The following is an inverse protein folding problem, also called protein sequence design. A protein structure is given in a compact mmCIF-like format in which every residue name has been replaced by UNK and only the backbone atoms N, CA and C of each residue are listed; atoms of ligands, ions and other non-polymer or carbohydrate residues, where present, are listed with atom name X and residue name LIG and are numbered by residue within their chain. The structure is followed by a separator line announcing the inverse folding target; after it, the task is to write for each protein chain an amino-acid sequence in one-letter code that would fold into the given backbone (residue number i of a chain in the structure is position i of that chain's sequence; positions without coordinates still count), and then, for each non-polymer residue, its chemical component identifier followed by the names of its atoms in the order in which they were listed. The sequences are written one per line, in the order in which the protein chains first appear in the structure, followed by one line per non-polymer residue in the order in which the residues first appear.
data_IF_926071039356
#
_entry.id   IF_926071039356
#
_cell.length_a   1.000
_cell.length_b   1.000
_cell.length_c   1.000
_cell.angle_alpha   90.00
_cell.angle_beta   90.00
_cell.angle_gamma   90.00
#
_symmetry.space_group_name_H-M   'P 1'
#
loop_
_entity.id
_entity.type
_entity.pdbx_description
1 polymer ?
#
# COMPACT_ATOMS: atom_id res chain seq x y z
N UNK A 1 33.14 -19.50 -10.35
CA UNK A 1 33.20 -18.26 -9.68
C UNK A 1 31.73 -16.77 -8.87
N UNK A 2 31.06 -17.22 -10.27
CA UNK A 2 29.64 -16.53 -9.35
C UNK A 2 28.88 -17.50 -8.35
N UNK A 3 29.46 -18.83 -8.35
CA UNK A 3 28.47 -19.51 -7.46
C UNK A 3 29.42 -19.36 -6.00
N UNK A 4 30.71 -19.63 -6.11
CA UNK A 4 31.58 -19.26 -4.59
C UNK A 4 31.28 -17.47 -3.54
N UNK A 5 30.50 -16.90 -4.99
CA UNK A 5 30.27 -15.72 -4.66
C UNK A 5 28.94 -15.92 -4.19
N UNK A 6 28.22 -16.71 -4.48
CA UNK A 6 26.42 -16.90 -4.05
C UNK A 6 26.71 -17.61 -2.53
N UNK A 7 27.31 -18.65 -2.43
CA UNK A 7 28.00 -19.66 -1.12
C UNK A 7 28.16 -18.62 -0.04
N UNK A 8 29.28 -17.84 -0.44
CA UNK A 8 29.85 -16.61 0.64
C UNK A 8 28.72 -16.11 0.70
N UNK A 9 28.02 -15.59 0.57
CA UNK A 9 26.83 -14.22 0.47
C UNK A 9 25.69 -15.13 1.36
N UNK A 10 25.22 -16.06 0.85
CA UNK A 10 24.13 -17.17 2.14
C UNK A 10 25.08 -17.43 3.00
N UNK A 11 25.84 -18.02 2.92
CA UNK A 11 26.78 -18.01 4.38
C UNK A 11 27.22 -16.81 5.44
N UNK A 12 27.25 -15.88 5.39
CA UNK A 12 27.12 -14.35 5.89
C UNK A 12 25.75 -14.04 6.08
N UNK A 13 24.89 -14.26 5.59
CA UNK A 13 23.55 -14.44 5.34
C UNK A 13 22.66 -15.11 7.01
N UNK A 14 23.09 -16.30 6.70
CA UNK A 14 22.91 -17.07 8.03
C UNK A 14 23.45 -16.78 9.16
N UNK A 15 24.77 -16.15 9.06
CA UNK A 15 25.33 -15.78 10.37
C UNK A 15 24.34 -14.61 10.58
N UNK A 16 23.81 -13.56 10.45
CA UNK A 16 23.55 -12.85 10.83
C UNK A 16 22.30 -12.89 11.06
N UNK A 17 21.28 -13.97 10.64
CA UNK A 17 20.02 -14.31 11.16
C UNK A 17 19.94 -15.03 12.52
N UNK A 18 21.02 -15.71 13.37
CA UNK A 18 21.68 -15.89 14.24
C UNK A 18 21.62 -15.03 15.31
N UNK A 19 21.31 -13.74 15.31
CA UNK A 19 21.85 -12.64 15.89
C UNK A 19 20.88 -11.46 16.94
N UNK A 20 19.03 -11.82 15.86
CA UNK A 20 17.98 -11.34 17.01
C UNK A 20 16.88 -11.68 15.86
N UNK A 21 15.39 -11.80 16.55
CA UNK A 21 14.21 -12.57 15.76
C UNK A 21 14.39 -14.35 15.59
N UNK A 22 14.05 -15.07 16.20
CA UNK A 22 14.29 -16.46 15.97
C UNK A 22 13.28 -17.24 15.92
N UNK A 23 11.81 -16.38 15.30
CA UNK A 23 11.01 -17.34 14.74
C UNK A 23 10.60 -16.82 13.53
N UNK A 24 10.54 -15.57 13.29
CA UNK A 24 10.17 -15.96 11.55
C UNK A 24 11.70 -15.70 10.94
N UNK A 25 12.89 -15.92 11.25
CA UNK A 25 13.67 -16.24 10.77
C UNK A 25 13.90 -17.77 10.47
N UNK A 26 13.42 -18.53 11.37
CA UNK A 26 13.86 -20.14 11.27
C UNK A 26 13.63 -20.66 9.90
N UNK A 27 12.33 -20.58 9.26
CA UNK A 27 11.78 -20.82 8.18
C UNK A 27 12.96 -20.02 6.97
N UNK A 28 13.31 -19.27 6.69
CA UNK A 28 14.43 -18.45 5.87
C UNK A 28 15.88 -19.32 6.19
N UNK A 29 15.90 -19.51 7.15
CA UNK A 29 17.35 -19.94 7.70
C UNK A 29 17.62 -21.50 7.08
N UNK A 30 16.35 -22.20 7.55
CA UNK A 30 16.40 -23.61 6.88
C UNK A 30 16.60 -23.98 5.50
N UNK A 31 15.55 -22.94 4.69
CA UNK A 31 15.48 -23.05 2.88
C UNK A 31 16.73 -22.77 2.92
N UNK A 32 17.38 -21.43 3.23
CA UNK A 32 18.54 -20.79 3.34
C UNK A 32 20.12 -22.09 2.89
N UNK A 33 19.93 -22.83 3.74
CA UNK A 33 20.65 -24.24 4.10
C UNK A 33 20.49 -24.81 3.49
N UNK A 34 19.14 -25.24 3.05
CA UNK A 34 18.86 -26.55 2.20
C UNK A 34 19.47 -26.19 0.67
N UNK A 35 19.28 -24.87 0.39
CA UNK A 35 19.57 -24.85 -0.98
C UNK A 35 21.32 -24.65 -0.90
N UNK A 36 22.04 -23.92 -0.28
CA UNK A 36 22.86 -24.27 -0.23
C UNK A 36 23.80 -25.58 -0.27
N UNK A 37 23.27 -26.25 0.63
CA UNK A 37 23.38 -28.06 0.41
C UNK A 37 23.19 -28.80 -0.89
N UNK A 38 22.14 -28.01 -1.38
CA UNK A 38 22.31 -28.88 -2.83
C UNK A 38 22.93 -27.80 -3.95
N UNK A 39 23.58 -27.05 -3.70
CA UNK A 39 24.77 -26.29 -3.88
C UNK A 39 25.61 -26.74 -4.19
N UNK A 40 25.89 -27.20 -3.11
CA UNK A 40 27.46 -27.75 -2.60
C UNK A 40 27.17 -28.90 -3.16
N UNK A 41 26.15 -29.53 -2.86
CA UNK A 41 26.06 -31.43 -3.99
C UNK A 41 26.29 -31.39 -5.03
N UNK A 42 26.77 -30.57 -6.34
CA UNK A 42 27.18 -30.36 -7.39
C UNK A 42 25.85 -30.37 -8.17
N UNK A 43 24.26 -30.93 -8.00
CA UNK A 43 23.31 -31.20 -9.01
C UNK A 43 23.07 -30.13 -9.58
N UNK A 44 23.60 -30.33 -10.97
CA UNK A 44 23.37 -29.57 -12.37
C UNK A 44 21.83 -29.08 -12.51
N UNK A 45 21.76 -27.41 -12.02
CA UNK A 45 21.33 -27.02 -12.42
C UNK A 45 19.89 -26.98 -13.51
N UNK A 46 18.46 -27.32 -13.28
CA UNK A 46 17.32 -26.94 -13.71
C UNK A 46 16.65 -25.19 -14.00
N UNK A 47 16.48 -24.81 -15.23
CA UNK A 47 15.49 -23.90 -14.90
C UNK A 47 14.49 -23.13 -13.61
N UNK A 48 14.24 -24.70 -13.48
CA UNK A 48 13.34 -24.87 -11.93
C UNK A 48 14.43 -24.75 -10.77
N UNK A 49 15.31 -25.04 -10.88
CA UNK A 49 16.32 -24.30 -9.15
C UNK A 49 16.72 -23.13 -9.37
N UNK A 50 16.71 -22.08 -10.26
CA UNK A 50 17.72 -21.23 -10.30
C UNK A 50 15.95 -20.06 -9.91
N UNK A 51 14.84 -20.63 -10.47
CA UNK A 51 13.94 -19.83 -10.51
C UNK A 51 13.45 -19.74 -8.87
N UNK A 52 13.26 -21.45 -8.01
CA UNK A 52 13.21 -21.36 -6.31
C UNK A 52 14.19 -20.62 -5.84
N UNK A 53 15.56 -20.06 -6.64
CA UNK A 53 16.82 -19.52 -5.37
C UNK A 53 16.44 -17.87 -5.56
N UNK A 54 15.96 -17.97 -6.97
CA UNK A 54 15.31 -16.37 -6.89
C UNK A 54 14.10 -16.13 -6.21
N UNK A 55 13.42 -17.22 -5.91
CA UNK A 55 11.94 -16.64 -5.36
C UNK A 55 11.78 -17.07 -3.47
N UNK A 56 13.69 -17.54 -3.27
CA UNK A 56 13.93 -17.21 -1.90
C UNK A 56 14.95 -16.17 -1.95
N UNK A 57 15.59 -15.30 -2.97
CA UNK A 57 16.03 -14.23 -2.81
C UNK A 57 15.23 -12.83 -2.64
N UNK A 58 14.22 -13.06 -3.18
CA UNK A 58 13.23 -12.56 -2.92
C UNK A 58 12.53 -12.52 -1.72
N UNK A 59 11.79 -13.73 -1.08
CA UNK A 59 11.44 -13.38 0.17
C UNK A 59 12.97 -13.27 0.99
N UNK A 60 13.92 -13.42 0.82
CA UNK A 60 14.97 -12.35 2.04
C UNK A 60 14.78 -11.41 2.13
N UNK A 61 15.10 -10.98 0.95
CA UNK A 61 15.16 -9.44 0.25
C UNK A 61 13.79 -8.63 1.26
N UNK A 62 12.36 -8.89 0.83
CA UNK A 62 11.15 -8.48 1.78
C UNK A 62 11.39 -8.53 3.19
N UNK A 63 11.77 -9.50 3.75
CA UNK A 63 11.90 -9.98 5.15
C UNK A 63 12.99 -8.93 6.16
N UNK A 64 14.33 -8.74 4.82
CA UNK A 64 15.03 -7.48 5.38
C UNK A 64 14.96 -6.08 5.62
N UNK A 65 13.89 -5.70 4.38
CA UNK A 65 13.30 -4.32 3.77
C UNK A 65 12.53 -4.36 5.38
N UNK A 66 11.81 -5.14 5.86
CA UNK A 66 10.87 -5.09 7.09
C UNK A 66 12.08 -4.78 8.34
N UNK A 67 12.96 -5.23 8.45
CA UNK A 67 13.81 -5.48 9.47
C UNK A 67 14.92 -4.18 9.67
N UNK A 68 14.90 -3.61 8.81
CA UNK A 68 15.63 -2.33 8.24
C UNK A 68 14.64 -1.00 8.88
N UNK A 69 13.36 -1.33 8.90
CA UNK A 69 12.55 -0.40 9.64
C UNK A 69 12.50 -0.16 10.94
N UNK A 70 13.31 -1.10 11.82
CA UNK A 70 13.15 -1.54 13.42
C UNK A 70 14.56 -1.51 13.75
N UNK A 71 15.55 -1.61 13.30
CA UNK A 71 17.08 -1.66 13.55
C UNK A 71 17.73 -0.16 13.98
N UNK A 72 18.42 -0.40 14.88
CA UNK A 72 19.79 0.58 15.42
C UNK A 72 20.76 0.88 13.95
N UNK A 73 20.83 1.95 14.16
CA UNK A 73 21.80 2.55 13.13
C UNK A 73 22.96 2.15 12.03
N UNK A 74 23.26 1.43 13.42
CA UNK A 74 24.60 0.59 12.64
C UNK A 74 24.18 -1.01 11.80
N UNK A 75 23.11 -1.35 12.33
CA UNK A 75 22.41 -2.32 12.27
C UNK A 75 21.83 -2.21 10.81
N UNK A 76 21.44 -0.77 11.12
CA UNK A 76 20.31 -0.68 9.63
C UNK A 76 21.47 -0.41 8.45
N UNK A 77 22.52 0.55 8.68
CA UNK A 77 23.21 0.53 7.37
C UNK A 77 24.31 -1.17 7.15
N UNK A 78 24.19 -1.71 8.12
CA UNK A 78 24.98 -3.14 6.95
C UNK A 78 23.71 -3.52 6.51
N UNK A 79 22.54 -3.58 7.00
CA UNK A 79 21.44 -4.68 6.61
C UNK A 79 20.68 -4.19 4.94
N UNK A 80 21.40 -2.27 4.88
CA UNK A 80 21.12 -1.77 3.60
C UNK A 80 21.93 -1.70 2.93
N UNK A 81 23.04 -2.44 2.85
CA UNK A 81 24.48 -2.86 2.56
C UNK A 81 24.30 -4.15 1.89
N UNK A 82 23.56 -5.17 2.62
CA UNK A 82 23.66 -6.51 2.23
C UNK A 82 21.87 -6.13 1.47
N UNK A 83 20.63 -5.55 1.74
CA UNK A 83 19.91 -5.72 0.95
C UNK A 83 19.95 -5.58 -0.71
N UNK A 84 20.75 -4.06 -0.78
CA UNK A 84 21.74 -3.31 -2.07
C UNK A 84 22.86 -4.87 -2.71
N UNK A 85 23.43 -5.09 -2.14
CA UNK A 85 23.79 -6.66 -2.66
C UNK A 85 23.09 -7.57 -3.17
N UNK A 86 21.86 -7.99 -2.60
CA UNK A 86 20.79 -9.08 -2.54
C UNK A 86 20.46 -8.55 -3.78
N UNK A 87 19.91 -7.30 -4.05
CA UNK A 87 19.14 -6.46 -5.10
C UNK A 87 19.88 -6.53 -6.26
N UNK A 88 21.21 -6.55 -6.62
CA UNK A 88 22.55 -6.87 -7.55
C UNK A 88 22.13 -8.30 -8.04
N UNK A 89 22.18 -8.96 -7.04
CA UNK A 89 22.20 -10.47 -6.81
C UNK A 89 20.96 -10.81 -7.87
N UNK A 90 20.24 -10.69 -7.63
CA UNK A 90 18.68 -10.86 -8.24
C UNK A 90 18.61 -9.95 -9.20
N UNK A 91 19.17 -9.32 -9.66
CA UNK A 91 19.32 -8.50 -11.24
C UNK A 91 19.91 -9.33 -11.83
N UNK A 92 21.15 -9.51 -11.77
CA UNK A 92 22.35 -10.72 -12.24
C UNK A 92 21.76 -11.92 -12.73
N UNK A 93 20.37 -12.87 -11.28
CA UNK A 93 20.54 -14.10 -11.86
C UNK A 93 19.01 -13.81 -12.95
N UNK A 94 18.30 -12.86 -13.40
CA UNK A 94 17.42 -12.47 -13.84
C UNK A 94 17.98 -11.52 -15.10
N UNK A 95 19.36 -11.64 -15.59
CA UNK A 95 19.66 -11.20 -16.81
C UNK A 95 20.41 -12.55 -17.13
N UNK A 96 20.34 -13.76 -16.98
CA UNK A 96 21.68 -14.81 -16.99
C UNK A 96 19.82 -15.57 -17.20
N UNK A 97 19.22 -15.90 -16.38
CA UNK A 97 18.30 -16.69 -16.81
C UNK A 97 17.61 -16.10 -18.17
N UNK A 98 17.41 -15.32 -17.98
CA UNK A 98 16.72 -14.08 -19.76
C UNK A 98 17.91 -14.54 -21.03
N UNK A 99 18.98 -14.41 -20.72
CA UNK A 99 19.94 -14.88 -21.79
C UNK A 99 19.74 -16.10 -21.77
N UNK A 100 19.81 -17.34 -21.04
CA UNK A 100 19.86 -18.38 -21.01
C UNK A 100 18.62 -19.00 -21.98
N UNK A 101 17.64 -18.58 -21.79
CA UNK A 101 15.80 -18.80 -22.47
C UNK A 101 15.79 -18.20 -23.81
N UNK A 102 16.61 -16.98 -23.97
CA UNK A 102 16.47 -16.70 -25.26
C UNK A 102 17.84 -17.10 -25.77
N UNK A 103 18.83 -17.79 -25.60
CA UNK A 103 20.03 -18.21 -26.39
C UNK A 103 19.12 -20.08 -26.35
N UNK A 104 18.11 -20.61 -25.72
CA UNK A 104 17.82 -21.70 -25.80
C UNK A 104 16.66 -21.75 -27.13
N UNK A 105 15.80 -20.80 -27.31
CA UNK A 105 15.25 -19.85 -28.53
C UNK A 105 16.01 -20.03 -29.98
N UNK A 106 16.66 -19.61 -29.71
CA UNK A 106 17.83 -19.25 -31.07
C UNK A 106 18.12 -20.15 -31.13
N UNK A 107 18.66 -21.13 -30.53
CA UNK A 107 19.70 -22.39 -30.95
C UNK A 107 18.13 -23.78 -31.29
N UNK A 108 17.21 -23.96 -30.82
CA UNK A 108 15.81 -24.55 -31.36
C UNK A 108 15.49 -23.94 -33.24
N UNK A 109 15.59 -22.30 -33.19
CA UNK A 109 15.25 -22.00 -34.51
C UNK A 109 16.36 -22.54 -35.30
N UNK A 110 17.51 -22.12 -34.88
CA UNK A 110 18.57 -22.59 -35.85
C UNK A 110 18.61 -24.09 -36.31
N UNK A 111 18.43 -25.18 -35.14
CA UNK A 111 18.42 -26.26 -35.38
C UNK A 111 17.27 -26.75 -36.33
N UNK A 112 16.24 -26.12 -36.14
CA UNK A 112 14.87 -25.67 -37.20
C UNK A 112 15.79 -25.91 -38.74
N UNK A 113 15.99 -24.82 -39.06
CA UNK A 113 16.61 -24.21 -40.28
C UNK A 113 17.13 -25.21 -40.90
N UNK A 114 18.77 -25.65 -40.08
CA UNK A 114 19.78 -26.65 -40.55
C UNK A 114 18.82 -27.88 -40.98
N UNK A 115 17.64 -28.33 -40.74
CA UNK A 115 16.82 -29.63 -40.79
C UNK A 115 16.18 -29.52 -42.06
N UNK A 116 15.40 -28.15 -42.08
CA UNK A 116 14.92 -27.96 -43.13
C UNK A 116 15.55 -27.39 -44.69
N UNK A 117 16.94 -27.34 -44.50
CA UNK A 117 18.26 -27.40 -45.11
C UNK A 117 18.62 -29.00 -45.79
N UNK A 118 18.54 -30.02 -45.04
CA UNK A 118 18.97 -31.49 -45.21
C UNK A 118 17.66 -32.19 -45.58
N UNK A 119 16.79 -31.33 -45.68
CA UNK A 119 15.76 -32.23 -46.09
C UNK A 119 15.44 -31.83 -47.71
N UNK A 120 15.92 -30.82 -47.82
CA UNK A 120 15.86 -29.95 -49.31
C UNK A 120 16.95 -30.87 -49.91
N UNK A 121 18.43 -30.72 -49.34
CA UNK A 121 19.28 -31.96 -49.94
C UNK A 121 18.73 -33.31 -49.99
N UNK A 122 17.69 -33.64 -49.43
CA UNK A 122 17.65 -35.03 -49.46
C UNK A 122 16.18 -35.50 -50.59
N UNK A 123 15.28 -34.43 -50.94
CA UNK A 123 14.65 -34.00 -52.14
C UNK A 123 15.88 -34.11 -53.28
N UNK A 124 16.78 -33.12 -53.58
CA UNK A 124 17.56 -33.19 -54.55
C UNK A 124 18.17 -34.28 -55.14
N UNK A 125 18.73 -34.81 -53.72
CA UNK A 125 19.34 -36.22 -54.34
C UNK A 125 18.15 -37.18 -54.47
N UNK A 126 17.46 -37.35 -54.64
CA UNK A 126 16.06 -38.35 -54.58
C UNK A 126 15.76 -37.92 -56.16
N UNK A 127 15.92 -36.91 -56.32
CA UNK A 127 15.52 -36.20 -57.62
C UNK A 127 16.58 -36.32 -58.72
N UNK A 128 17.87 -36.27 -58.36
CA UNK A 128 18.72 -36.84 -59.01
C UNK A 128 19.45 -38.18 -59.28
N UNK A 129 18.84 -38.96 -58.36
CA UNK A 129 18.62 -40.78 -58.49
C UNK A 129 17.45 -41.39 -59.16
N UNK A 130 16.50 -40.51 -58.87
CA UNK A 130 15.33 -41.54 -59.43
C UNK A 130 15.60 -42.08 -60.91
N UNK A 131 16.42 -41.13 -62.12
CA UNK A 131 16.35 -42.07 -63.04
C UNK A 131 17.60 -43.47 -63.29
N UNK A 132 17.97 -43.46 -62.28
CA UNK A 132 18.75 -44.80 -62.22
C UNK A 132 18.35 -45.94 -61.05
N UNK A 133 16.99 -45.57 -60.37
CA UNK A 133 16.54 -46.42 -59.52
C UNK A 133 15.42 -47.35 -60.26
N UNK A 134 15.21 -48.43 -59.15
CA UNK A 134 13.80 -49.38 -60.12
C UNK A 134 12.31 -48.46 -59.49
N UNK A 135 11.76 -48.20 -60.87
CA UNK A 135 10.55 -47.39 -60.39
C UNK A 135 9.64 -47.37 -58.93
N UNK A 136 9.66 -49.05 -58.54
CA UNK A 136 9.07 -49.32 -56.87
C UNK A 136 9.77 -48.19 -56.18
N UNK A 137 11.16 -48.91 -56.18
CA UNK A 137 12.22 -48.01 -54.82
C UNK A 137 11.98 -46.46 -54.92
N UNK A 138 11.90 -46.28 -55.92
CA UNK A 138 11.65 -44.72 -56.18
C UNK A 138 10.60 -44.21 -55.68
N UNK A 139 9.35 -44.81 -55.80
CA UNK A 139 7.84 -44.46 -55.18
C UNK A 139 7.98 -44.72 -53.44
N UNK A 140 8.41 -45.34 -53.44
CA UNK A 140 8.46 -46.06 -51.53
C UNK A 140 9.66 -44.37 -51.35
N UNK A 141 10.55 -44.30 -51.36
CA UNK A 141 11.05 -43.18 -51.33
C UNK A 141 10.60 -41.88 -51.31
N UNK A 142 9.73 -41.60 -52.52
CA UNK A 142 8.56 -40.23 -52.73
C UNK A 142 7.85 -39.76 -51.01
N UNK A 143 7.21 -41.50 -51.13
CA UNK A 143 6.33 -41.62 -50.14
C UNK A 143 6.79 -41.26 -48.86
N UNK A 144 8.08 -41.70 -48.25
CA UNK A 144 8.61 -41.51 -47.06
C UNK A 144 8.94 -40.10 -46.65
N UNK A 145 9.73 -39.46 -48.15
CA UNK A 145 9.67 -38.00 -47.87
C UNK A 145 8.78 -37.15 -48.25
N UNK A 146 7.51 -37.44 -48.80
CA UNK A 146 6.25 -36.89 -48.54
C UNK A 146 5.91 -36.82 -47.26
N UNK A 147 5.83 -38.13 -46.13
CA UNK A 147 5.80 -38.24 -44.70
C UNK A 147 6.53 -37.50 -44.15
N UNK A 148 8.22 -37.29 -44.37
CA UNK A 148 8.74 -36.60 -43.57
C UNK A 148 8.91 -34.62 -43.45
N UNK A 149 8.28 -34.65 -44.78
CA UNK A 149 7.58 -32.91 -45.40
C UNK A 149 6.28 -32.52 -44.80
N UNK A 150 5.37 -33.36 -44.66
CA UNK A 150 4.12 -33.29 -43.86
C UNK A 150 4.46 -33.69 -41.88
N UNK A 151 5.42 -33.84 -41.61
CA UNK A 151 5.41 -34.16 -40.17
C UNK A 151 6.08 -32.89 -39.51
N UNK A 152 7.07 -32.79 -40.34
CA UNK A 152 8.10 -31.40 -40.73
C UNK A 152 7.26 -30.39 -40.57
N UNK A 153 6.35 -29.91 -41.55
CA UNK A 153 5.61 -28.72 -41.55
C UNK A 153 4.44 -28.37 -40.36
N UNK A 154 4.30 -29.92 -40.07
CA UNK A 154 3.93 -29.87 -38.12
C UNK A 154 4.06 -29.40 -36.90
N UNK A 155 5.48 -29.97 -37.01
CA UNK A 155 6.16 -29.71 -36.00
C UNK A 155 6.67 -28.40 -36.01
N UNK A 156 7.17 -28.15 -37.32
CA UNK A 156 7.38 -26.12 -37.50
C UNK A 156 6.10 -25.50 -37.25
N UNK A 157 4.73 -25.55 -37.72
CA UNK A 157 3.62 -24.63 -37.56
C UNK A 157 3.18 -25.28 -36.03
N UNK A 158 3.31 -26.11 -34.97
CA UNK A 158 3.09 -26.31 -33.47
C UNK A 158 4.24 -25.49 -33.10
N UNK A 159 5.66 -25.44 -33.03
CA UNK A 159 6.67 -24.64 -32.56
C UNK A 159 6.26 -22.95 -32.67
N UNK A 160 5.90 -22.84 -33.87
CA UNK A 160 5.57 -21.36 -34.22
C UNK A 160 4.30 -20.72 -33.27
N UNK A 161 3.07 -21.52 -33.05
CA UNK A 161 2.14 -21.84 -31.94
C UNK A 161 2.46 -21.01 -30.55
N UNK A 162 3.72 -22.23 -30.42
CA UNK A 162 3.92 -22.49 -28.77
C UNK A 162 4.98 -21.37 -28.56
N UNK A 163 6.01 -20.73 -29.47
CA UNK A 163 6.57 -19.53 -29.46
C UNK A 163 5.47 -18.09 -29.06
N UNK A 164 4.62 -17.90 -30.33
CA UNK A 164 3.47 -16.84 -29.99
C UNK A 164 2.88 -16.73 -28.69
N UNK A 165 2.63 -17.92 -28.49
CA UNK A 165 1.66 -18.06 -26.95
C UNK A 165 2.09 -17.57 -25.94
N UNK A 166 3.67 -18.20 -25.79
CA UNK A 166 4.62 -18.06 -24.91
C UNK A 166 4.91 -16.60 -25.07
N UNK A 167 5.20 -15.74 -26.07
CA UNK A 167 5.66 -14.78 -26.29
C UNK A 167 4.37 -13.87 -25.71
N UNK A 168 3.18 -13.53 -25.80
CA UNK A 168 1.93 -13.48 -25.52
C UNK A 168 1.69 -13.61 -24.06
N UNK A 169 1.70 -14.52 -23.75
CA UNK A 169 1.90 -14.99 -22.13
C UNK A 169 2.64 -14.12 -20.94
N UNK A 170 4.17 -13.75 -21.83
CA UNK A 170 5.11 -13.43 -20.71
C UNK A 170 5.11 -11.67 -21.34
N UNK A 171 4.44 -11.16 -22.31
CA UNK A 171 3.85 -9.78 -22.68
C UNK A 171 2.84 -9.23 -21.52
N UNK A 172 2.06 -10.41 -21.74
CA UNK A 172 0.29 -10.29 -20.62
C UNK A 172 1.08 -10.06 -18.59
N UNK A 173 1.98 -11.48 -18.25
CA UNK A 173 2.20 -11.27 -17.18
C UNK A 173 3.18 -9.37 -17.14
N UNK A 174 3.97 -9.84 -17.71
CA UNK A 174 4.54 -8.35 -17.60
C UNK A 174 4.06 -6.93 -17.52
N UNK A 175 3.04 -6.87 -18.51
CA UNK A 175 2.02 -5.65 -17.96
C UNK A 175 0.86 -6.11 -16.42
N UNK A 176 0.56 -7.17 -16.53
CA UNK A 176 0.19 -7.17 -15.04
C UNK A 176 0.95 -6.70 -13.85
N UNK A 177 2.15 -7.14 -13.95
CA UNK A 177 3.18 -6.91 -12.64
C UNK A 177 4.05 -5.41 -12.63
N UNK A 178 4.02 -5.07 -13.98
CA UNK A 178 4.21 -3.23 -13.82
C UNK A 178 2.65 -2.51 -13.37
N UNK A 179 1.73 -3.04 -13.35
CA UNK A 179 0.37 -2.65 -12.68
C UNK A 179 0.04 -2.98 -11.39
N UNK A 180 0.26 -4.16 -10.91
CA UNK A 180 -0.05 -4.29 -9.57
C UNK A 180 1.12 -3.44 -8.55
N UNK A 181 2.58 -3.47 -9.21
CA UNK A 181 3.83 -2.23 -8.63
C UNK A 181 3.17 -0.95 -7.99
N UNK A 182 2.60 -0.54 -9.45
CA UNK A 182 2.23 0.40 -9.39
C UNK A 182 1.07 0.88 -8.70
N UNK A 183 0.25 -0.13 -8.14
CA UNK A 183 -0.46 -0.12 -7.62
C UNK A 183 -0.54 -0.19 -6.05
N UNK A 184 0.55 -0.70 -6.09
CA UNK A 184 1.53 -1.59 -3.93
C UNK A 184 2.25 -0.11 -3.79
N UNK A 185 2.65 1.15 -4.72
CA UNK A 185 3.62 2.34 -4.65
C UNK A 185 1.91 3.08 -4.53
N UNK A 186 1.27 3.38 -4.83
CA UNK A 186 -0.05 4.13 -4.88
C UNK A 186 -0.99 4.07 -3.34
N UNK A 187 -0.91 2.76 -3.32
CA UNK A 187 -1.07 2.33 -1.64
C UNK A 187 -0.39 3.23 -0.45
N UNK A 188 0.99 2.34 -0.51
CA UNK A 188 1.64 3.20 0.48
C UNK A 188 1.69 4.79 0.42
N UNK A 189 1.95 5.21 -0.72
CA UNK A 189 1.27 6.70 -0.87
C UNK A 189 0.22 7.65 -0.37
N UNK A 190 -0.91 6.68 -1.08
CA UNK A 190 -1.93 6.79 -0.63
C UNK A 190 -2.28 7.42 0.86
N UNK A 191 -2.19 6.34 1.37
CA UNK A 191 -2.06 6.17 3.41
C UNK A 191 -1.31 7.17 3.91
N UNK A 192 0.18 7.26 3.79
CA UNK A 192 1.15 7.79 4.54
C UNK A 192 0.86 9.84 3.97
N UNK A 193 0.60 9.94 2.93
CA UNK A 193 1.26 10.92 2.22
C UNK A 193 -0.35 11.87 2.00
N UNK A 194 -0.89 11.50 0.95
CA UNK A 194 -2.17 11.69 -0.23
C UNK A 194 -3.62 12.62 0.95
N UNK A 195 -3.71 11.55 1.60
CA UNK A 195 -4.73 12.01 2.26
C UNK A 195 -4.51 13.00 3.24
N UNK A 196 -3.46 12.90 4.18
CA UNK A 196 -3.13 13.89 5.29
C UNK A 196 -2.73 15.29 4.25
N UNK A 197 -2.01 14.99 3.14
CA UNK A 197 -1.54 16.64 2.43
C UNK A 197 -2.79 17.47 1.83
N UNK A 198 -4.11 16.58 1.80
CA UNK A 198 -5.24 17.20 1.24
C UNK A 198 -6.13 17.82 2.46
N UNK A 199 -6.14 16.94 3.55
CA UNK A 199 -6.72 17.54 4.53
C UNK A 199 -5.84 18.78 5.34
N UNK A 200 -4.87 19.10 5.09
CA UNK A 200 -3.80 19.79 5.95
C UNK A 200 -4.38 21.44 5.92
N UNK A 201 -4.59 21.80 7.01
CA UNK A 201 -4.92 23.57 7.51
C UNK A 201 -6.12 23.86 6.91
N UNK A 202 -7.37 22.89 6.31
CA UNK A 202 -8.69 22.91 6.06
C UNK A 202 -9.17 23.29 7.54
N UNK A 203 -10.71 23.55 7.61
CA UNK A 203 -11.44 23.33 8.74
C UNK A 203 -11.93 21.75 8.66
N UNK A 204 -12.43 21.41 10.03
CA UNK A 204 -12.98 19.90 10.24
C UNK A 204 -14.22 19.55 9.69
N UNK A 205 -14.89 20.51 9.34
CA UNK A 205 -16.07 20.59 8.71
C UNK A 205 -15.97 20.25 6.99
N UNK A 206 -14.83 20.93 6.66
CA UNK A 206 -14.29 21.01 4.68
C UNK A 206 -13.50 19.17 4.69
N UNK A 207 -12.86 19.16 5.54
CA UNK A 207 -12.37 17.93 6.05
C UNK A 207 -12.67 16.68 6.05
N UNK A 208 -13.47 16.94 6.59
CA UNK A 208 -15.17 15.91 6.30
C UNK A 208 -15.96 15.46 4.71
N UNK A 209 -16.19 17.25 4.61
CA UNK A 209 -16.72 16.39 3.11
C UNK A 209 -15.70 16.19 1.62
N UNK A 210 -14.53 16.39 2.12
CA UNK A 210 -13.26 16.04 1.13
C UNK A 210 -13.47 14.45 1.23
N UNK A 211 -13.33 13.72 2.76
CA UNK A 211 -12.79 12.17 3.05
C UNK A 211 -14.59 12.00 2.39
N UNK A 212 -16.10 11.69 2.43
CA UNK A 212 -16.97 11.87 2.24
C UNK A 212 -16.83 11.88 0.82
N UNK A 213 -16.46 12.63 -0.02
CA UNK A 213 -16.69 13.01 -1.46
C UNK A 213 -15.74 12.24 -1.94
N UNK A 214 -14.51 13.22 -2.29
CA UNK A 214 -13.68 12.93 -3.21
C UNK A 214 -12.31 11.79 -2.48
N UNK A 215 -12.15 11.40 -1.22
CA UNK A 215 -11.56 10.60 -0.76
C UNK A 215 -11.98 9.23 -1.33
N UNK A 216 -13.45 9.12 -1.06
CA UNK A 216 -14.29 8.23 -1.21
C UNK A 216 -14.04 7.76 -2.90
N UNK A 217 -14.52 8.24 -3.60
CA UNK A 217 -14.86 8.83 -4.69
C UNK A 217 -13.33 7.88 -5.35
N UNK A 218 -11.75 8.50 -5.08
CA UNK A 218 -10.87 7.73 -5.60
C UNK A 218 -10.83 6.66 -4.93
N UNK A 219 -11.17 6.51 -4.06
CA UNK A 219 -11.25 4.65 -3.44
C UNK A 219 -11.79 3.73 -4.21
N UNK A 220 -13.56 4.31 -4.43
CA UNK A 220 -14.16 3.75 -5.28
C UNK A 220 -13.63 3.25 -7.12
N UNK A 221 -13.35 4.29 -7.72
CA UNK A 221 -12.44 4.02 -9.13
C UNK A 221 -11.01 3.36 -9.02
N UNK A 222 -10.23 3.01 -7.64
CA UNK A 222 -9.29 2.49 -7.11
C UNK A 222 -9.58 1.23 -6.98
N UNK A 223 -10.88 0.90 -6.53
CA UNK A 223 -11.55 -0.58 -6.46
C UNK A 223 -12.11 -0.96 -7.84
N UNK A 224 -12.19 -0.24 -8.25
CA UNK A 224 -12.62 -0.69 -9.86
C UNK A 224 -11.28 -1.24 -10.91
N UNK A 225 -10.06 -0.37 -10.72
CA UNK A 225 -9.12 -0.66 -11.25
C UNK A 225 -8.15 -1.86 -10.58
N UNK A 226 -8.70 -2.47 -9.05
CA UNK A 226 -8.26 -3.53 -8.52
C UNK A 226 -8.34 -4.56 -8.88
N UNK A 227 -10.08 -4.64 -8.82
CA UNK A 227 -10.87 -5.42 -9.78
C UNK A 227 -10.59 -6.22 -11.09
N UNK A 228 -9.85 -5.13 -12.00
CA UNK A 228 -9.43 -5.06 -13.44
C UNK A 228 -8.43 -6.26 -13.50
N UNK A 229 -7.03 -5.75 -12.19
CA UNK A 229 -6.25 -6.42 -11.99
C UNK A 229 -6.70 -7.72 -11.91
N UNK A 230 -7.24 -7.93 -10.70
CA UNK A 230 -7.88 -9.02 -9.55
C UNK A 230 -8.42 -10.21 -11.35
N UNK A 231 -9.48 -9.55 -11.99
CA UNK A 231 -9.48 -10.64 -13.35
C UNK A 231 -8.46 -11.00 -14.57
N UNK A 232 -7.34 -9.36 -14.23
CA UNK A 232 -6.26 -9.93 -15.13
C UNK A 232 -5.13 -11.40 -14.24
N UNK A 233 -5.26 -10.92 -13.00
CA UNK A 233 -4.41 -12.43 -12.26
C UNK A 233 -4.91 -13.22 -12.23
N UNK A 234 -6.16 -13.68 -12.12
CA UNK A 234 -6.90 -14.53 -12.30
C UNK A 234 -7.09 -15.65 -13.41
N UNK A 235 -7.06 -14.58 -14.76
CA UNK A 235 -6.62 -15.07 -15.97
C UNK A 235 -5.13 -15.69 -16.48
N UNK A 236 -4.36 -15.20 -15.87
CA UNK A 236 -2.84 -15.28 -15.75
C UNK A 236 -2.82 -16.62 -15.20
N UNK A 237 -3.37 -16.92 -13.86
CA UNK A 237 -3.44 -18.01 -12.87
C UNK A 237 -3.89 -19.56 -13.84
N UNK A 238 -5.61 -19.07 -14.83
CA UNK A 238 -5.82 -20.55 -15.40
C UNK A 238 -5.06 -20.38 -16.38
N UNK A 239 -4.32 -19.81 -17.10
CA UNK A 239 -3.36 -20.64 -18.08
C UNK A 239 -1.97 -21.00 -17.63
N UNK A 240 -1.36 -20.38 -16.37
CA UNK A 240 -0.09 -21.48 -15.51
C UNK A 240 -0.45 -23.19 -15.27
N UNK A 241 0.89 -23.74 -15.65
CA UNK A 241 0.82 -25.32 -15.44
C UNK A 241 1.82 -25.59 -14.25
N UNK A 242 2.65 -24.54 -14.01
CA UNK A 242 3.83 -24.54 -13.08
C UNK A 242 3.07 -23.97 -10.89
N UNK A 243 3.03 -25.06 -10.31
CA UNK A 243 2.38 -24.68 -9.23
C UNK A 243 3.02 -23.54 -8.42
N UNK A 244 4.24 -23.42 -8.96
CA UNK A 244 4.90 -22.49 -7.83
C UNK A 244 4.30 -20.95 -8.61
N UNK A 245 4.11 -20.68 -9.85
CA UNK A 245 3.94 -20.03 -9.91
C UNK A 245 2.12 -19.03 -10.07
N UNK A 246 1.44 -20.26 -9.94
CA UNK A 246 0.38 -19.83 -9.36
C UNK A 246 -0.03 -19.97 -8.02
N UNK A 247 1.17 -20.33 -7.68
CA UNK A 247 0.91 -20.25 -6.21
C UNK A 247 1.78 -18.32 -5.74
N UNK A 248 2.23 -17.71 -6.35
CA UNK A 248 2.70 -16.25 -6.53
C UNK A 248 1.82 -15.72 -6.73
N UNK A 249 1.04 -16.30 -7.79
CA UNK A 249 -0.21 -15.25 -8.41
C UNK A 249 -1.25 -15.26 -7.37
N UNK A 250 -1.49 -16.03 -6.69
CA UNK A 250 -2.27 -16.24 -5.45
C UNK A 250 -2.29 -15.28 -4.46
N UNK A 251 -0.63 -15.28 -3.88
CA UNK A 251 -0.27 -14.21 -3.11
C UNK A 251 -0.41 -12.98 -3.41
N UNK A 252 -0.41 -12.79 -4.71
CA UNK A 252 -0.78 -11.25 -5.37
C UNK A 252 -2.36 -10.95 -5.16
N UNK A 253 -3.43 -12.12 -5.60
CA UNK A 253 -4.33 -11.59 -5.67
C UNK A 253 -4.95 -11.37 -3.96
N UNK A 254 -4.18 -12.03 -3.08
CA UNK A 254 -5.15 -12.02 -1.58
C UNK A 254 -3.99 -10.22 -1.25
N UNK A 255 -2.86 -10.33 -1.71
CA UNK A 255 -2.60 -9.15 -1.43
C UNK A 255 -3.19 -7.85 -1.75
N UNK A 256 -3.89 -7.67 -3.18
CA UNK A 256 -4.79 -6.83 -3.92
C UNK A 256 -6.13 -6.80 -2.75
N UNK A 257 -6.56 -8.15 -2.82
CA UNK A 257 -7.73 -7.32 -2.34
C UNK A 257 -7.69 -7.20 -0.65
N UNK A 258 -6.57 -7.57 0.48
CA UNK A 258 -6.44 -7.25 2.02
C UNK A 258 -5.84 -5.64 1.70
N UNK A 259 -5.06 -4.97 0.68
CA UNK A 259 -4.64 -3.67 0.62
C UNK A 259 -5.94 -2.84 -0.10
N UNK A 260 -6.90 -3.33 -0.54
CA UNK A 260 -7.81 -2.74 -0.91
C UNK A 260 -9.02 -2.54 0.41
N UNK A 261 -9.37 -3.33 1.40
CA UNK A 261 -10.06 -3.83 2.48
C UNK A 261 -9.77 -2.82 3.91
N UNK A 262 -7.98 -2.66 3.54
CA UNK A 262 -7.38 -1.93 4.67
C UNK A 262 -7.46 -0.62 4.23
N UNK A 263 -7.81 -0.12 3.25
CA UNK A 263 -7.95 1.47 2.62
C UNK A 263 -9.22 1.83 2.79
N UNK A 264 -10.28 0.96 2.33
CA UNK A 264 -11.92 1.44 3.26
C UNK A 264 -11.81 1.77 4.42
N UNK A 265 -11.50 0.42 5.15
CA UNK A 265 -11.40 0.57 6.84
C UNK A 265 -10.84 1.45 7.11
N UNK A 266 -9.73 2.06 7.17
CA UNK A 266 -9.05 3.39 7.30
C UNK A 266 -9.63 4.78 7.28
N UNK A 267 -10.13 4.36 5.63
CA UNK A 267 -11.01 5.70 5.44
C UNK A 267 -12.25 5.90 6.16
N UNK A 268 -13.10 5.04 6.27
CA UNK A 268 -13.93 4.33 6.92
C UNK A 268 -14.36 5.12 8.61
N UNK A 269 -13.25 4.59 9.10
CA UNK A 269 -12.70 4.96 10.72
C UNK A 269 -12.40 6.45 10.69
N UNK A 270 -11.67 6.80 9.96
CA UNK A 270 -11.18 8.30 9.68
C UNK A 270 -12.78 9.46 9.54
N UNK A 271 -13.07 8.89 8.60
CA UNK A 271 -14.52 9.66 8.45
C UNK A 271 -15.67 9.56 9.82
N UNK A 272 -15.92 8.40 10.13
CA UNK A 272 -16.50 8.33 11.78
C UNK A 272 -15.80 9.00 12.89
N UNK A 273 -14.61 8.93 13.16
CA UNK A 273 -13.58 9.98 14.08
C UNK A 273 -14.22 11.26 13.80
N UNK A 274 -13.69 11.65 12.24
CA UNK A 274 -14.08 13.50 11.96
C UNK A 274 -15.47 13.69 11.90
N UNK A 275 -16.57 12.75 12.11
CA UNK A 275 -18.06 13.19 12.20
C UNK A 275 -17.82 13.73 13.66
N UNK A 276 -17.37 12.48 14.47
CA UNK A 276 -18.22 12.74 15.93
C UNK A 276 -17.34 14.59 16.65
N UNK A 277 -16.08 14.38 15.70
CA UNK A 277 -15.15 15.44 16.20
C UNK A 277 -15.86 16.37 15.80
N UNK A 278 -16.48 16.83 14.48
CA UNK A 278 -17.40 17.55 14.07
C UNK A 278 -18.62 18.15 14.54
N UNK A 279 -19.14 17.14 15.57
CA UNK A 279 -20.45 16.91 16.22
C UNK A 279 -20.03 17.85 17.34
N UNK A 280 -19.26 17.80 17.81
CA UNK A 280 -18.68 17.93 19.11
C UNK A 280 -17.92 19.37 18.53
N UNK A 281 -17.44 19.88 17.86
CA UNK A 281 -17.50 20.83 17.57
C UNK A 281 -18.18 22.09 17.46
N UNK A 282 -19.00 21.67 16.48
CA UNK A 282 -20.39 22.07 16.40
C UNK A 282 -21.13 22.56 17.79
N UNK A 283 -21.26 21.42 18.79
CA UNK A 283 -21.99 21.26 20.36
C UNK A 283 -21.13 22.95 20.92
N UNK A 284 -20.13 22.74 20.71
CA UNK A 284 -18.58 23.93 21.55
C UNK A 284 -19.61 25.32 21.07
N UNK A 285 -19.52 25.42 19.67
CA UNK A 285 -19.73 26.64 18.69
C UNK A 285 -21.13 27.26 19.53
N UNK A 286 -21.91 26.24 19.67
CA UNK A 286 -23.40 26.52 20.04
C UNK A 286 -23.05 26.89 21.50
N UNK A 287 -22.95 26.46 22.55
CA UNK A 287 -22.98 26.47 23.56
C UNK A 287 -21.66 27.88 23.77
N UNK A 288 -21.05 28.38 23.26
CA UNK A 288 -20.32 29.54 23.05
C UNK A 288 -20.74 30.36 22.57
N UNK A 289 -21.96 30.43 21.94
CA UNK A 289 -22.56 31.79 21.44
C UNK A 289 -23.77 32.06 22.17
N UNK A 290 -24.68 30.59 22.94
CA UNK A 290 -25.30 30.37 23.96
C UNK A 290 -25.17 31.48 25.10
N UNK A 291 -23.81 31.18 25.36
CA UNK A 291 -23.19 31.88 26.94
C UNK A 291 -23.24 33.36 26.93
N UNK A 292 -22.26 33.54 25.55
CA UNK A 292 -21.79 35.27 24.82
C UNK A 292 -23.02 35.90 24.83
N UNK A 293 -24.43 35.55 24.41
CA UNK A 293 -25.62 35.99 24.37
C UNK A 293 -26.44 36.51 25.68
N UNK A 294 -26.33 35.57 26.69
CA UNK A 294 -26.34 35.24 27.98
C UNK A 294 -25.76 36.44 28.85
N UNK A 295 -24.31 36.22 28.70
CA UNK A 295 -23.55 37.19 29.20
C UNK A 295 -23.85 38.51 28.53
N UNK A 296 -23.63 39.25 27.55
CA UNK A 296 -23.99 40.32 27.08
C UNK A 296 -25.63 40.57 27.92
N UNK A 297 -26.36 39.83 28.42
CA UNK A 297 -27.76 40.92 28.94
C UNK A 297 -27.76 40.46 30.46
N UNK A 298 -26.67 39.76 31.14
CA UNK A 298 -26.63 39.95 32.52
C UNK A 298 -25.48 41.34 32.08
N UNK A 299 -24.43 41.31 31.65
CA UNK A 299 -23.56 42.65 31.65
C UNK A 299 -24.75 43.83 31.80
N UNK A 300 -25.61 43.73 30.40
CA UNK A 300 -26.80 44.88 30.58
C UNK A 300 -27.51 45.24 31.46
N UNK A 301 -28.18 43.99 32.31
CA UNK A 301 -28.83 44.19 34.02
C UNK A 301 -27.67 44.83 34.29
N UNK A 302 -26.64 44.39 35.06
CA UNK A 302 -25.63 44.91 36.15
C UNK A 302 -25.22 46.16 35.59
N UNK A 303 -25.31 47.08 34.15
CA UNK A 303 -25.31 48.41 34.39
C UNK A 303 -26.02 49.31 34.13
N UNK A 304 -27.07 48.38 34.06
CA UNK A 304 -28.64 49.89 34.39
C UNK A 304 -29.17 49.81 35.82
N UNK A 305 -28.39 48.66 36.94
CA UNK A 305 -28.59 48.41 37.95
C UNK A 305 -27.23 49.68 38.59
N UNK A 306 -27.70 51.08 38.66
CA UNK A 306 -26.94 52.29 39.24
C UNK A 306 -27.86 52.33 40.91
N UNK A 307 -26.53 52.52 41.37
CA UNK A 307 -26.84 52.72 43.09
C UNK A 307 -27.56 54.37 43.22
N UNK A 308 -28.69 53.97 43.81
CA UNK A 308 -29.74 55.52 44.14
C UNK A 308 -30.03 55.44 45.42
N UNK A 309 -30.02 56.56 46.04
CA UNK A 309 -29.93 57.45 47.17
C UNK A 309 -31.02 57.00 48.73
N UNK A 310 -31.93 55.96 47.75
CA UNK A 310 -33.20 55.84 48.13
C UNK A 310 -33.36 54.75 48.78
N UNK A 311 -33.62 54.68 50.17
CA UNK A 311 -33.97 52.94 50.77
C UNK A 311 -34.82 51.98 50.26
N UNK A 312 -35.75 52.03 49.64
CA UNK A 312 -37.29 51.22 48.68
C UNK A 312 -35.80 50.85 47.63
N UNK A 313 -35.16 51.97 46.96
CA UNK A 313 -34.64 51.46 45.70
C UNK A 313 -33.14 50.66 45.83
N UNK A 314 -32.51 50.99 47.28
CA UNK A 314 -31.82 50.11 47.27
C UNK A 314 -32.10 48.65 48.05
N UNK A 315 -33.37 48.72 48.27
CA UNK A 315 -33.21 47.06 48.71
C UNK A 315 -34.02 46.37 47.35
N UNK A 316 -34.50 47.16 46.48
CA UNK A 316 -34.83 46.47 45.04
C UNK A 316 -33.63 46.20 44.32
N UNK A 317 -32.62 47.04 44.27
CA UNK A 317 -31.44 46.90 43.73
C UNK A 317 -30.33 45.67 44.39
N UNK A 318 -30.87 45.25 45.83
CA UNK A 318 -30.05 43.84 46.55
C UNK A 318 -30.56 42.96 46.36
N UNK A 319 -32.08 42.85 45.84
CA UNK A 319 -32.78 41.70 45.38
C UNK A 319 -32.08 41.38 44.15
N UNK A 320 -32.28 42.47 43.08
CA UNK A 320 -31.89 42.10 41.49
C UNK A 320 -30.39 41.47 41.37
N UNK A 321 -29.34 41.92 42.24
CA UNK A 321 -28.10 41.51 42.65
C UNK A 321 -28.40 40.26 42.76
N UNK A 322 -28.98 39.73 43.71
CA UNK A 322 -29.04 38.18 44.45
C UNK A 322 -29.52 37.59 43.70
N UNK A 323 -30.60 37.97 42.43
CA UNK A 323 -30.99 37.05 41.19
C UNK A 323 -29.78 36.65 40.01
N UNK A 324 -29.34 37.49 40.37
CA UNK A 324 -28.02 37.33 39.00
C UNK A 324 -26.94 36.57 39.60
N UNK A 325 -26.96 36.93 41.19
CA UNK A 325 -26.21 35.65 41.56
C UNK A 325 -26.18 34.48 41.32
N UNK A 326 -27.59 34.45 41.36
CA UNK A 326 -28.06 32.70 41.30
C UNK A 326 -28.38 32.43 39.87
N UNK A 327 -28.69 33.71 38.74
CA UNK A 327 -28.71 32.90 37.66
C UNK A 327 -26.70 32.42 37.25
N UNK A 328 -26.19 33.01 37.89
CA UNK A 328 -24.73 32.94 37.57
C UNK A 328 -24.07 31.49 37.53
N UNK A 329 -24.39 31.37 39.05
CA UNK A 329 -24.45 30.03 39.46
C UNK A 329 -25.02 28.90 39.00
N UNK A 330 -25.97 28.74 38.21
CA UNK A 330 -27.00 27.95 37.40
C UNK A 330 -26.22 27.49 36.09
N UNK A 331 -25.60 28.86 35.76
CA UNK A 331 -24.30 28.79 34.04
C UNK A 331 -23.18 28.15 34.36
N UNK A 332 -22.78 28.32 35.61
CA UNK A 332 -21.24 27.83 35.99
C UNK A 332 -21.17 26.73 36.05
N UNK A 333 -21.70 25.62 36.01
CA UNK A 333 -22.07 24.30 35.85
C UNK A 333 -21.90 24.32 33.70
N UNK A 334 -22.63 24.61 33.09
CA UNK A 334 -22.87 24.90 31.83
C UNK A 334 -21.34 25.58 31.08
N UNK A 335 -20.68 27.09 31.25
CA UNK A 335 -19.47 27.01 31.34
C UNK A 335 -18.66 25.95 31.33
N UNK A 336 -18.56 25.46 32.95
CA UNK A 336 -17.27 24.45 33.05
C UNK A 336 -17.26 22.96 32.20
N UNK A 337 -18.52 22.74 31.93
CA UNK A 337 -19.09 21.49 30.73
C UNK A 337 -18.22 22.18 29.49
N UNK A 338 -19.16 23.08 29.03
CA UNK A 338 -18.41 23.71 27.50
C UNK A 338 -16.96 23.88 27.47
N UNK A 339 -16.05 24.50 28.47
CA UNK A 339 -14.96 24.72 28.59
C UNK A 339 -14.02 22.30 28.58
N UNK A 340 -14.56 21.93 29.06
CA UNK A 340 -14.24 20.66 29.14
C UNK A 340 -14.23 20.69 27.92
N UNK A 341 -15.54 19.96 27.04
CA UNK A 341 -15.31 20.17 25.80
C UNK A 341 -14.63 20.62 24.56
N UNK A 342 -14.11 21.62 24.84
CA UNK A 342 -13.04 23.00 24.00
C UNK A 342 -11.73 22.42 24.47
N UNK A 343 -11.56 21.75 25.59
CA UNK A 343 -10.27 21.27 25.87
C UNK A 343 -9.88 20.11 25.24
N UNK A 344 -10.71 19.09 25.61
CA UNK A 344 -11.11 17.85 24.90
C UNK A 344 -11.20 17.78 23.28
N UNK A 345 -11.39 18.96 22.48
CA UNK A 345 -10.91 19.14 21.21
C UNK A 345 -9.98 19.86 20.86
N UNK A 346 -9.20 20.78 21.54
CA UNK A 346 -7.95 20.69 21.61
C UNK A 346 -6.90 19.62 21.94
N UNK A 347 -7.26 18.60 22.40
CA UNK A 347 -6.45 17.42 22.48
C UNK A 347 -6.60 15.85 21.48
N UNK A 348 -7.37 16.24 20.44
CA UNK A 348 -7.87 15.93 19.31
C UNK A 348 -6.80 15.92 18.36
N UNK A 349 -5.68 15.12 17.85
CA UNK A 349 -4.78 14.73 17.15
C UNK A 349 -5.52 15.09 15.57
N UNK A 350 -6.40 14.47 14.90
CA UNK A 350 -6.82 14.88 14.07
C UNK A 350 -7.59 16.26 13.45
N UNK A 351 -7.42 17.63 14.27
CA UNK A 351 -7.94 18.41 14.38
C UNK A 351 -6.53 19.05 13.75
N UNK A 352 -6.73 20.25 12.31
CA UNK A 352 -6.01 20.45 12.14
C UNK A 352 -5.39 22.20 13.17
N UNK A 353 -3.97 22.11 12.84
CA UNK A 353 -3.21 23.29 13.43
C UNK A 353 -4.41 24.57 13.20
N UNK A 354 -5.16 25.02 12.48
CA UNK A 354 -5.88 25.90 12.34
C UNK A 354 -6.79 26.41 13.10
N UNK A 355 -7.61 25.03 13.02
CA UNK A 355 -8.99 24.52 13.81
C UNK A 355 -8.39 24.70 15.39
N UNK A 356 -7.73 24.47 15.92
CA UNK A 356 -6.61 24.27 17.36
C UNK A 356 -6.22 26.03 17.09
N UNK A 357 -5.86 26.21 16.69
CA UNK A 357 -6.09 28.20 16.42
C UNK A 357 -7.30 28.75 17.00
N UNK A 358 -7.99 28.30 16.02
CA UNK A 358 -9.84 29.02 16.24
C UNK A 358 -10.02 28.99 17.94
N UNK A 359 -10.09 27.39 18.08
CA UNK A 359 -10.16 26.65 19.36
C UNK A 359 -9.88 27.53 20.00
N UNK A 360 -8.42 27.50 20.55
CA UNK A 360 -7.79 27.79 21.60
C UNK A 360 -8.10 29.49 21.80
N UNK A 361 -8.36 30.39 20.95
CA UNK A 361 -8.38 31.49 20.73
C UNK A 361 -10.08 32.05 21.59
N UNK A 362 -11.11 31.17 21.10
CA UNK A 362 -12.41 31.26 21.53
C UNK A 362 -12.37 30.71 22.95
N UNK A 363 -12.15 29.22 23.55
CA UNK A 363 -11.79 29.27 25.12
C UNK A 363 -11.03 30.14 25.77
N UNK A 364 -9.85 30.91 25.41
CA UNK A 364 -9.51 31.78 26.14
C UNK A 364 -10.65 32.89 26.26
N UNK A 365 -10.66 33.70 25.17
CA UNK A 365 -11.83 34.36 25.03
C UNK A 365 -13.15 34.34 25.80
N UNK A 366 -13.60 33.10 26.15
CA UNK A 366 -15.08 32.59 27.03
C UNK A 366 -14.16 33.11 28.44
N UNK A 367 -13.59 32.35 28.69
CA UNK A 367 -12.56 32.52 30.04
C UNK A 367 -12.32 33.63 30.43
N UNK A 368 -11.81 34.67 30.18
CA UNK A 368 -11.41 36.29 29.99
C UNK A 368 -12.57 36.56 30.52
N UNK A 369 -14.05 36.71 29.78
CA UNK A 369 -14.86 37.48 29.88
C UNK A 369 -15.66 36.86 31.01
N UNK A 370 -16.38 35.67 30.97
CA UNK A 370 -16.31 34.95 32.54
C UNK A 370 -15.94 35.37 33.86
N UNK A 371 -14.64 35.79 33.61
CA UNK A 371 -13.57 35.93 35.21
C UNK A 371 -14.02 37.65 35.39
N UNK A 372 -14.34 38.79 33.99
CA UNK A 372 -14.67 39.93 34.35
C UNK A 372 -15.84 39.73 34.75
N UNK A 373 -16.91 39.25 34.18
CA UNK A 373 -18.26 39.23 34.63
C UNK A 373 -18.70 38.98 36.66
N UNK A 374 -17.64 38.10 36.81
CA UNK A 374 -17.67 37.76 38.46
C UNK A 374 -16.83 38.99 38.95
N UNK A 375 -16.33 39.35 38.45
CA UNK A 375 -15.26 40.91 38.76
C UNK A 375 -16.61 42.23 39.04
N UNK A 376 -17.46 41.98 38.31
CA UNK A 376 -18.18 43.28 37.69
C UNK A 376 -19.23 43.01 38.95
N UNK A 377 -19.86 41.62 39.24
CA UNK A 377 -20.90 41.41 39.79
C UNK A 377 -20.56 41.27 41.83
N UNK A 378 -19.26 40.91 42.52
CA UNK A 378 -18.52 41.87 43.16
C UNK A 378 -18.49 43.23 43.46
N UNK A 379 -18.33 43.95 42.43
CA UNK A 379 -18.25 45.48 42.54
C UNK A 379 -19.40 45.79 42.80
N UNK A 380 -20.67 45.55 42.45
CA UNK A 380 -21.90 45.88 42.16
C UNK A 380 -22.51 44.76 43.85
N UNK A 381 -22.24 43.99 44.58
CA UNK A 381 -22.24 43.91 46.05
C UNK A 381 -21.65 44.89 46.37
N UNK A 382 -20.21 45.28 46.61
CA UNK A 382 -19.65 46.53 47.93
C UNK A 382 -20.19 47.87 47.48
N UNK A 383 -21.22 48.34 46.06
CA UNK A 383 -21.76 49.74 45.91
C UNK A 383 -23.04 49.91 46.76
#
# INVERSE_FOLDING_TARGET
KLWLSYQNYLENYYRLLKSKNEIEQKELQIATINIINQIKQGSYITINQNEELKNLLEKIYETNRRLIKHADTKTQIILEKELNDLQKSIHDINFNLKQKRETLVTNKNRELTQHRTELQRIRQAITEISSELHPDDTRQLIQKLNLLGIQWTDAERSLTVLIDSLTKRRSEYQDFENKFLRFIQWFENFLNNEINQRLNGLTIQTSLEILKNDIRNIITDKRKYANELLIQARLLQSQLTDQIQIEIIKQKIEQLEHIMDTIEQHVEKRIKKTEITCKMFNEFEQGCENIRLWMDTIETNLQRTLPTQNTNEFHIHQQSIAAIEMDIEKHSTVMSSLLALGHNLLNDTDISSRTIDSLSRRIQTLEQRWLSLNELIKKNENS
#
